data_IF_227650571559
#
_entry.id   IF_227650571559
#
_cell.length_a   1.000
_cell.length_b   1.000
_cell.length_c   1.000
_cell.angle_alpha   90.00
_cell.angle_beta   90.00
_cell.angle_gamma   90.00
#
_symmetry.space_group_name_H-M   'P 1'
#
loop_
_entity.id
_entity.type
_entity.pdbx_description
1 polymer ?
#
# COMPACT_ATOMS: atom_id res chain seq x y z
N UNK A 1 -10.63 11.51 18.97
CA UNK A 1 -10.06 10.07 18.75
C UNK A 1 -8.77 10.40 18.25
N UNK A 2 -7.71 10.27 19.31
CA UNK A 2 -6.52 9.73 18.73
C UNK A 2 -6.40 8.58 17.30
N UNK A 3 -6.04 9.79 16.03
CA UNK A 3 -5.32 8.79 14.93
C UNK A 3 -4.42 7.87 15.39
N UNK A 4 -4.55 6.49 14.59
CA UNK A 4 -3.92 5.74 15.17
C UNK A 4 -2.74 5.44 14.41
N UNK A 5 -1.68 5.65 15.38
CA UNK A 5 0.07 5.60 14.85
C UNK A 5 0.38 5.22 13.95
N UNK A 6 0.20 3.81 14.09
CA UNK A 6 0.34 2.68 13.46
C UNK A 6 -0.23 2.75 11.83
N UNK A 7 -1.71 2.98 11.66
CA UNK A 7 -2.34 3.15 10.55
C UNK A 7 -1.69 4.32 10.03
N UNK A 8 -1.08 5.23 10.71
CA UNK A 8 -0.90 6.68 9.84
C UNK A 8 0.36 6.70 9.37
N UNK A 9 1.35 5.58 9.94
CA UNK A 9 2.88 5.42 9.57
C UNK A 9 2.64 4.60 8.41
N UNK A 10 2.37 3.23 8.33
CA UNK A 10 1.71 2.38 7.14
C UNK A 10 1.25 3.37 6.27
N UNK A 11 0.09 4.03 6.31
CA UNK A 11 -0.45 4.55 5.19
C UNK A 11 0.62 5.48 4.29
N UNK A 12 1.47 6.24 4.87
CA UNK A 12 2.31 7.07 4.65
C UNK A 12 3.70 6.56 3.81
N UNK A 13 3.80 5.17 4.71
CA UNK A 13 4.89 4.49 4.04
C UNK A 13 4.43 3.71 2.34
N UNK A 14 3.03 3.58 2.38
CA UNK A 14 2.44 3.11 0.80
C UNK A 14 2.51 3.97 0.55
N UNK A 15 2.28 5.55 0.17
CA UNK A 15 2.05 6.39 -0.39
C UNK A 15 3.85 6.85 -1.23
N UNK A 16 4.84 6.78 -0.13
CA UNK A 16 5.98 6.41 -0.81
C UNK A 16 6.58 5.55 -1.54
N UNK A 17 5.92 4.35 -2.00
CA UNK A 17 6.45 2.90 -3.05
C UNK A 17 6.07 3.53 -4.03
N UNK A 18 7.52 3.72 -4.98
CA UNK A 18 7.65 4.12 -5.71
C UNK A 18 7.09 3.17 -7.26
N UNK A 19 7.36 2.45 -6.98
CA UNK A 19 6.82 0.65 -8.00
C UNK A 19 5.18 0.29 -7.91
N UNK A 20 3.83 1.36 -6.67
CA UNK A 20 2.57 1.27 -6.95
C UNK A 20 2.57 2.31 -7.64
N UNK A 21 1.07 2.12 -8.56
CA UNK A 21 0.29 3.08 -9.32
C UNK A 21 -0.46 4.32 -8.00
N UNK A 22 -0.95 5.38 -8.12
CA UNK A 22 -1.76 5.59 -7.61
C UNK A 22 -3.20 5.06 -7.31
N UNK A 23 -3.71 4.23 -8.11
CA UNK A 23 -4.67 3.35 -8.18
C UNK A 23 -4.27 2.20 -7.10
N UNK A 24 -3.43 1.37 -7.09
CA UNK A 24 -2.67 0.80 -5.88
C UNK A 24 -2.54 1.26 -4.84
N UNK A 25 -2.09 2.11 -4.31
CA UNK A 25 -1.41 2.95 -3.32
C UNK A 25 -2.88 3.46 -2.59
N UNK A 26 -4.23 4.27 -2.89
CA UNK A 26 -5.11 4.33 -2.69
C UNK A 26 -6.05 3.06 -2.23
N UNK A 27 -6.25 1.57 -3.11
CA UNK A 27 -6.71 0.70 -2.56
C UNK A 27 -6.34 0.03 -1.22
N UNK A 28 -4.73 0.26 -1.44
CA UNK A 28 -3.80 -0.51 -0.21
C UNK A 28 -4.45 0.73 1.03
N UNK A 29 -4.61 1.46 0.97
CA UNK A 29 -4.65 2.65 2.14
C UNK A 29 -5.94 2.57 2.95
N UNK A 30 -7.19 2.34 2.10
CA UNK A 30 -8.07 2.32 2.11
C UNK A 30 -8.29 0.59 2.64
N UNK A 31 -8.38 0.02 2.29
CA UNK A 31 -7.99 -1.49 2.82
C UNK A 31 -6.98 -1.44 4.15
N UNK A 32 -6.18 -1.20 4.29
CA UNK A 32 -5.37 -0.94 5.83
C UNK A 32 -6.83 0.12 7.28
N UNK A 33 -7.41 0.78 6.70
CA UNK A 33 -8.55 1.60 7.43
C UNK A 33 -9.92 0.55 7.27
N UNK A 34 -9.68 -0.73 7.06
CA UNK A 34 -10.62 -1.68 6.86
C UNK A 34 -11.77 -1.00 5.78
N UNK A 35 -11.77 -0.69 5.26
CA UNK A 35 -12.85 -0.07 3.96
C UNK A 35 -13.17 -1.66 2.95
N UNK A 36 -14.22 -1.63 3.02
CA UNK A 36 -14.52 -2.99 1.89
C UNK A 36 -14.16 -2.58 0.27
N UNK A 37 -14.07 -3.90 -0.30
CA UNK A 37 -13.71 -4.15 -1.50
C UNK A 37 -15.16 -3.32 -2.51
N UNK A 38 -16.24 -3.26 -2.00
CA UNK A 38 -17.23 -3.13 -2.48
C UNK A 38 -17.30 -1.31 -2.43
N UNK A 39 -17.54 -0.72 -1.31
CA UNK A 39 -17.09 0.92 -1.21
C UNK A 39 -16.13 1.26 -1.79
N UNK A 40 -14.68 0.50 -2.08
CA UNK A 40 -13.94 1.24 -2.71
C UNK A 40 -14.42 0.86 -4.13
N UNK A 41 -14.71 -0.23 -4.50
CA UNK A 41 -15.26 -0.20 -6.06
C UNK A 41 -16.47 0.68 -6.36
N UNK A 42 -17.10 0.93 -5.98
CA UNK A 42 -18.24 2.25 -6.11
C UNK A 42 -17.53 3.58 -5.55
N UNK A 43 -16.21 3.75 -5.03
CA UNK A 43 -15.85 5.14 -5.55
C UNK A 43 -14.65 5.34 -6.79
N UNK A 44 -14.59 4.04 -7.48
CA UNK A 44 -13.77 3.96 -8.08
C UNK A 44 -14.62 3.66 -9.79
N UNK A 45 -15.76 3.82 -9.73
CA UNK A 45 -16.74 2.82 -10.58
C UNK A 45 -16.66 1.56 -11.00
N UNK A 46 -15.81 0.50 -10.52
CA UNK A 46 -15.50 -0.69 -10.94
C UNK A 46 -16.38 -1.36 -9.62
N UNK A 47 -15.95 -3.01 -10.28
CA UNK A 47 -16.45 -4.03 -9.20
C UNK A 47 -15.91 -4.45 -8.29
N UNK A 48 -16.37 -5.28 -7.26
CA UNK A 48 -15.92 -5.37 -6.16
C UNK A 48 -14.67 -6.36 -6.60
N UNK A 49 -14.89 -7.07 -8.04
CA UNK A 49 -13.52 -7.92 -8.22
C UNK A 49 -12.33 -7.62 -8.95
N UNK A 50 -12.87 -5.92 -9.60
CA UNK A 50 -11.70 -5.63 -9.81
C UNK A 50 -10.89 -5.25 -9.03
N UNK A 51 -11.57 -4.80 -7.96
CA UNK A 51 -10.92 -3.80 -6.56
C UNK A 51 -10.23 -5.23 -5.90
N UNK A 52 -10.44 -6.49 -5.94
CA UNK A 52 -9.48 -7.40 -5.39
C UNK A 52 -8.26 -7.65 -6.37
N UNK A 53 -8.51 -7.73 -7.52
CA UNK A 53 -7.46 -8.01 -8.52
C UNK A 53 -6.65 -6.66 -8.64
N UNK A 54 -6.93 -5.69 -8.14
CA UNK A 54 -6.09 -4.48 -8.43
C UNK A 54 -5.19 -4.38 -6.69
N UNK A 55 -5.22 -4.98 -5.30
CA UNK A 55 -5.17 -5.61 -4.17
C UNK A 55 -4.34 -6.60 -4.21
N UNK A 56 -4.61 -7.68 -5.08
CA UNK A 56 -3.33 -8.58 -5.28
C UNK A 56 -2.36 -8.36 -5.29
N UNK A 57 -2.37 -7.58 -6.60
CA UNK A 57 -1.16 -6.93 -7.37
C UNK A 57 -0.63 -6.26 -6.79
N UNK A 58 -1.25 -5.29 -6.03
CA UNK A 58 -0.34 -4.15 -5.46
C UNK A 58 0.41 -5.02 -4.14
N UNK A 59 -0.30 -6.00 -3.53
CA UNK A 59 0.72 -6.82 -2.33
C UNK A 59 1.77 -7.70 -2.71
N UNK A 60 1.09 -8.21 -3.81
CA UNK A 60 2.68 -8.83 -4.86
C UNK A 60 3.46 -8.19 -5.22
N UNK A 61 3.53 -6.90 -5.15
CA UNK A 61 4.39 -6.01 -5.91
C UNK A 61 5.31 -5.57 -4.42
N UNK A 62 4.49 -5.43 -3.38
CA UNK A 62 5.27 -4.80 -2.24
C UNK A 62 5.94 -5.99 -1.87
N UNK A 63 5.10 -7.60 -1.83
CA UNK A 63 5.98 -8.62 -1.08
C UNK A 63 7.46 -9.07 -2.37
N UNK A 64 7.42 -8.46 -3.16
CA UNK A 64 8.25 -8.81 -4.20
C UNK A 64 9.64 -8.56 -3.35
N UNK A 65 10.61 -9.37 -3.83
CA UNK A 65 12.32 -9.53 -3.45
C UNK A 65 12.59 -8.15 -3.72
N UNK A 66 12.47 -7.23 -4.73
CA UNK A 66 13.49 -6.46 -5.14
C UNK A 66 12.60 -4.97 -4.24
N UNK A 67 11.50 -4.88 -3.90
CA UNK A 67 11.63 -3.89 -2.51
C UNK A 67 12.39 -4.42 -1.42
N UNK A 68 11.78 -5.52 -0.99
CA UNK A 68 12.83 -6.00 0.50
C UNK A 68 14.46 -5.78 0.71
N UNK A 69 15.00 -6.20 -0.94
CA UNK A 69 16.27 -5.55 -1.16
C UNK A 69 16.67 -4.45 -1.10
N UNK A 70 15.67 -3.34 -1.77
CA UNK A 70 15.94 -1.79 -1.75
C UNK A 70 15.54 -1.30 -0.34
N UNK A 71 14.92 -1.88 0.67
CA UNK A 71 14.59 -1.27 1.60
C UNK A 71 15.67 -1.61 2.73
N UNK A 72 16.50 -2.96 2.70
CA UNK A 72 17.51 -2.61 3.60
C UNK A 72 18.76 -2.48 3.11
N UNK A 73 19.30 -2.15 1.34
CA UNK A 73 20.06 -1.41 1.39
C UNK A 73 19.94 -0.06 1.73
N UNK A 74 18.86 0.43 1.65
CA UNK A 74 18.17 1.91 2.11
C UNK A 74 18.54 1.81 3.59
N UNK A 75 18.11 1.17 4.09
CA UNK A 75 18.61 1.04 5.70
C UNK A 75 19.99 1.09 6.57
N UNK A 76 20.56 0.39 5.57
CA UNK A 76 22.46 -0.20 5.31
C UNK A 76 22.67 1.37 5.49
N UNK A 77 22.26 2.50 4.48
CA UNK A 77 23.10 3.47 3.85
C UNK A 77 22.34 4.63 5.11
N UNK A 78 21.56 4.76 5.83
CA UNK A 78 21.08 5.44 7.17
C UNK A 78 22.03 5.18 8.09
N UNK A 79 22.71 3.89 8.03
CA UNK A 79 23.34 3.36 9.37
C UNK A 79 24.75 3.91 9.50
N UNK A 80 25.44 4.00 8.59
CA UNK A 80 27.02 3.63 8.45
C UNK A 80 27.36 5.15 7.62
N UNK A 81 26.64 6.63 7.52
CA UNK A 81 26.61 7.76 7.78
C UNK A 81 26.39 8.73 8.52
#
# INVERSE_FOLDING_TARGET
>A
MRANRTLRYFTAHIRKLPHLTSKEKDVLARRLRKVTLEKIGILFDVTEGRIRQIEKVAIKKVRSKHFQQALFELKYREKHH
#
